data_IF_733830565639
#
_entry.id   IF_733830565639
#
_cell.length_a   1.000
_cell.length_b   1.000
_cell.length_c   1.000
_cell.angle_alpha   90.00
_cell.angle_beta   90.00
_cell.angle_gamma   90.00
#
_symmetry.space_group_name_H-M   'P 1'
#
loop_
_entity.id
_entity.type
_entity.pdbx_description
1 polymer ?
#
# COMPACT_ATOMS: atom_id res chain seq x y z
N UNK A 1 -18.56 -18.06 -25.01
CA UNK A 1 -19.72 -17.45 -26.48
C UNK A 1 -21.18 -17.01 -26.25
N UNK A 2 -21.70 -17.83 -25.34
CA UNK A 2 -23.16 -17.42 -25.06
C UNK A 2 -23.00 -15.59 -24.00
N UNK A 3 -22.05 -15.92 -23.29
CA UNK A 3 -21.47 -14.55 -22.52
C UNK A 3 -21.33 -13.35 -22.87
N UNK A 4 -20.53 -13.19 -24.60
CA UNK A 4 -20.21 -12.20 -25.13
C UNK A 4 -21.44 -11.85 -25.47
N UNK A 5 -22.27 -12.65 -26.00
CA UNK A 5 -23.26 -12.30 -27.19
C UNK A 5 -23.87 -11.82 -26.35
N UNK A 6 -24.58 -11.90 -25.06
CA UNK A 6 -25.52 -11.26 -24.17
C UNK A 6 -24.84 -9.69 -24.02
N UNK A 7 -23.25 -9.15 -23.83
CA UNK A 7 -23.09 -7.97 -24.08
C UNK A 7 -23.44 -7.22 -24.75
N UNK A 8 -24.81 -6.67 -25.42
CA UNK A 8 -25.10 -6.20 -26.37
C UNK A 8 -25.01 -4.60 -26.21
N UNK A 9 -24.92 -4.08 -25.22
CA UNK A 9 -24.66 -2.50 -24.53
C UNK A 9 -23.13 -2.17 -25.22
N UNK A 10 -22.25 -3.42 -25.12
CA UNK A 10 -20.59 -3.10 -25.94
C UNK A 10 -20.65 -3.28 -27.15
N UNK A 11 -21.31 -4.57 -27.43
CA UNK A 11 -20.58 -5.44 -28.84
C UNK A 11 -21.84 -5.38 -29.71
N UNK A 12 -21.75 -5.13 -30.80
CA UNK A 12 -22.44 -5.73 -31.94
C UNK A 12 -21.69 -7.06 -32.62
N UNK A 13 -22.86 -7.86 -33.23
CA UNK A 13 -22.69 -9.02 -34.04
C UNK A 13 -22.97 -9.13 -35.24
N UNK A 14 -22.43 -9.13 -36.35
CA UNK A 14 -22.96 -8.77 -37.58
C UNK A 14 -23.47 -10.98 -37.32
N UNK A 15 -24.65 -10.46 -38.57
CA UNK A 15 -25.73 -11.57 -38.59
C UNK A 15 -25.52 -12.97 -39.35
N UNK A 16 -23.98 -13.22 -39.86
CA UNK A 16 -23.81 -14.42 -40.89
C UNK A 16 -22.39 -14.72 -40.06
N UNK A 17 -21.42 -14.18 -39.59
CA UNK A 17 -20.14 -15.14 -39.28
C UNK A 17 -19.93 -15.27 -37.99
N UNK A 18 -20.60 -14.39 -36.92
CA UNK A 18 -20.36 -14.20 -35.49
C UNK A 18 -18.99 -13.00 -35.17
N UNK A 19 -18.62 -12.39 -36.41
CA UNK A 19 -17.70 -11.41 -36.17
C UNK A 19 -18.27 -10.20 -34.60
N UNK A 20 -17.10 -10.14 -33.88
CA UNK A 20 -17.51 -8.90 -32.71
C UNK A 20 -16.99 -7.63 -33.27
N UNK A 21 -17.65 -6.51 -33.17
CA UNK A 21 -17.42 -5.24 -33.03
C UNK A 21 -17.65 -4.49 -32.17
N UNK A 22 -16.59 -3.38 -31.69
CA UNK A 22 -17.54 -2.34 -30.87
C UNK A 22 -18.06 -1.21 -31.06
N UNK A 23 -19.34 -1.48 -30.58
CA UNK A 23 -20.65 -0.07 -30.96
C UNK A 23 -20.23 1.37 -30.71
N UNK A 24 -20.54 2.18 -31.37
CA UNK A 24 -20.09 3.37 -31.32
C UNK A 24 -20.34 4.17 -30.35
N UNK A 25 -19.53 4.45 -29.39
CA UNK A 25 -19.53 5.13 -27.83
C UNK A 25 -19.30 3.69 -26.97
N UNK A 26 -19.12 2.88 -27.31
CA UNK A 26 -18.88 2.16 -26.01
C UNK A 26 -17.84 2.18 -25.43
N UNK A 27 -17.49 1.98 -24.11
CA UNK A 27 -16.05 1.65 -23.16
C UNK A 27 -15.67 0.11 -23.25
N UNK A 28 -14.55 0.50 -23.89
CA UNK A 28 -13.87 -0.77 -23.78
C UNK A 28 -13.22 -1.00 -22.42
N UNK A 29 -12.53 0.27 -21.59
CA UNK A 29 -11.84 -0.39 -20.47
C UNK A 29 -13.36 -0.98 -19.32
N UNK A 30 -14.12 -0.36 -19.29
CA UNK A 30 -15.79 -1.19 -18.50
C UNK A 30 -16.47 -2.30 -18.84
N UNK A 31 -15.75 -2.87 -19.93
CA UNK A 31 -16.37 -4.22 -20.86
C UNK A 31 -15.17 -4.89 -20.36
N UNK A 32 -14.10 -4.58 -20.47
CA UNK A 32 -12.69 -5.39 -20.45
C UNK A 32 -12.42 -5.66 -18.61
N UNK A 33 -13.26 -4.84 -17.67
CA UNK A 33 -13.33 -5.71 -16.37
C UNK A 33 -14.56 -6.24 -16.36
N UNK A 34 -15.64 -6.44 -16.99
CA UNK A 34 -16.98 -7.60 -16.96
C UNK A 34 -16.33 -8.55 -17.69
N UNK A 35 -15.31 -8.65 -18.35
CA UNK A 35 -15.14 -9.39 -19.00
C UNK A 35 -14.14 -10.63 -18.51
N UNK A 36 -13.09 -9.91 -17.35
CA UNK A 36 -12.17 -10.35 -16.44
C UNK A 36 -12.98 -10.74 -15.41
N UNK A 37 -14.19 -10.23 -14.70
CA UNK A 37 -14.87 -10.89 -14.07
C UNK A 37 -15.59 -12.09 -14.02
N UNK A 38 -16.06 -12.55 -15.96
CA UNK A 38 -16.44 -13.64 -16.04
C UNK A 38 -15.36 -14.50 -16.41
N UNK A 39 -13.85 -14.26 -17.15
CA UNK A 39 -13.34 -15.19 -16.71
C UNK A 39 -12.71 -15.53 -15.46
N UNK A 40 -12.90 -14.90 -14.86
CA UNK A 40 -12.42 -15.52 -13.33
C UNK A 40 -13.08 -16.58 -12.78
N UNK A 41 -14.65 -16.22 -13.14
CA UNK A 41 -15.84 -17.12 -12.76
C UNK A 41 -15.72 -18.48 -13.77
N UNK A 42 -15.13 -18.31 -14.49
CA UNK A 42 -15.32 -19.46 -15.71
C UNK A 42 -13.95 -20.24 -15.38
N UNK A 43 -12.54 -19.68 -15.14
CA UNK A 43 -11.47 -20.30 -14.01
C UNK A 43 -11.96 -20.88 -12.80
N UNK A 44 -13.01 -21.22 -11.81
CA UNK A 44 -12.92 -21.42 -10.66
C UNK A 44 -13.50 -22.84 -11.01
N UNK A 45 -13.07 -23.30 -10.56
CA UNK A 45 -13.03 -25.27 -9.95
C UNK A 45 -13.99 -25.68 -8.90
N UNK A 46 -15.55 -26.19 -9.33
CA UNK A 46 -16.43 -26.12 -8.28
C UNK A 46 -15.88 -27.44 -7.31
N UNK A 47 -15.73 -26.65 -5.60
CA UNK A 47 -14.72 -27.65 -4.87
C UNK A 47 -15.58 -29.15 -4.47
N UNK A 48 -17.02 -28.78 -4.53
CA UNK A 48 -17.86 -30.34 -4.33
C UNK A 48 -17.85 -30.73 -5.71
N UNK A 49 -17.26 -30.49 -6.56
CA UNK A 49 -17.60 -31.30 -8.14
C UNK A 49 -16.13 -31.15 -9.11
N UNK A 50 -15.21 -32.15 -8.45
CA UNK A 50 -13.81 -31.34 -8.91
C UNK A 50 -13.30 -32.18 -10.47
N UNK A 51 -14.89 -33.20 -10.98
CA UNK A 51 -14.75 -33.27 -12.33
C UNK A 51 -15.42 -32.57 -13.52
N UNK A 52 -16.21 -30.94 -12.98
CA UNK A 52 -16.04 -29.93 -13.54
C UNK A 52 -15.13 -29.01 -13.60
N UNK A 53 -14.21 -29.13 -14.44
CA UNK A 53 -12.65 -29.10 -15.00
C UNK A 53 -13.18 -27.46 -15.50
N UNK A 54 -12.33 -26.39 -14.79
CA UNK A 54 -12.41 -25.33 -15.42
C UNK A 54 -12.85 -24.55 -16.76
N UNK A 55 -13.97 -24.16 -16.78
CA UNK A 55 -14.14 -24.07 -18.02
C UNK A 55 -13.20 -23.25 -19.32
N UNK A 56 -11.85 -22.80 -18.83
CA UNK A 56 -11.16 -22.08 -19.30
C UNK A 56 -9.98 -22.08 -18.53
N UNK A 57 -8.76 -22.07 -18.93
CA UNK A 57 -7.23 -22.01 -18.39
C UNK A 57 -6.66 -21.09 -19.10
N UNK A 58 -5.94 -20.02 -18.30
CA UNK A 58 -5.01 -18.67 -18.50
C UNK A 58 -3.92 -19.57 -18.74
N UNK A 59 -3.43 -18.47 -19.80
CA UNK A 59 -2.03 -19.16 -20.56
C UNK A 59 -1.08 -17.88 -19.73
N UNK A 60 -0.44 -18.04 -18.70
CA UNK A 60 0.41 -17.20 -17.99
C UNK A 60 2.01 -17.15 -18.56
N UNK A 61 2.39 -15.97 -18.62
CA UNK A 61 3.48 -15.43 -18.97
C UNK A 61 4.34 -14.33 -18.26
N UNK A 62 5.41 -14.78 -17.64
CA UNK A 62 6.65 -13.31 -17.02
C UNK A 62 7.03 -12.99 -18.00
N UNK A 63 6.95 -11.65 -18.16
CA UNK A 63 7.93 -10.41 -19.02
C UNK A 63 9.70 -10.78 -18.30
N UNK A 64 10.31 -10.97 -19.80
CA UNK A 64 11.74 -10.99 -19.75
C UNK A 64 11.71 -9.06 -20.07
N UNK A 65 12.64 -8.60 -19.22
CA UNK A 65 12.84 -7.34 -19.86
C UNK A 65 11.34 -6.89 -19.96
N UNK A 66 11.10 -5.65 -20.78
CA UNK A 66 9.60 -4.86 -21.09
C UNK A 66 8.43 -5.74 -22.17
N UNK A 67 8.97 -7.28 -22.55
CA UNK A 67 8.22 -7.41 -23.31
C UNK A 67 7.64 -9.40 -22.75
N UNK A 68 6.56 -9.56 -23.37
CA UNK A 68 6.12 -10.98 -23.18
C UNK A 68 5.74 -11.23 -24.28
N UNK A 69 5.92 -12.57 -24.77
CA UNK A 69 4.90 -13.35 -26.12
C UNK A 69 4.67 -14.15 -26.15
N UNK A 70 2.64 -14.45 -26.44
CA UNK A 70 2.42 -15.52 -26.68
C UNK A 70 2.45 -16.09 -27.67
N UNK A 71 2.87 -17.00 -28.08
CA UNK A 71 3.23 -17.63 -29.63
C UNK A 71 1.74 -18.40 -29.85
N UNK A 72 1.78 -19.33 -30.97
CA UNK A 72 1.28 -20.28 -30.98
C UNK A 72 -0.68 -20.63 -30.89
N UNK A 73 -1.13 -19.39 -30.76
CA UNK A 73 -2.40 -18.98 -30.46
C UNK A 73 -3.48 -18.69 -31.86
N UNK A 74 -4.45 -19.66 -31.29
CA UNK A 74 -5.54 -19.94 -32.17
C UNK A 74 -5.85 -18.27 -32.98
N UNK A 75 -6.53 -18.31 -33.96
CA UNK A 75 -7.42 -17.26 -34.23
C UNK A 75 -8.67 -17.29 -33.50
N UNK A 76 -8.82 -15.72 -32.63
CA UNK A 76 -10.10 -15.38 -31.94
C UNK A 76 -9.94 -14.00 -30.84
N UNK A 77 -10.30 -14.00 -29.83
CA UNK A 77 -10.77 -12.95 -29.20
C UNK A 77 -9.21 -13.47 -27.33
N UNK A 78 -8.84 -12.60 -27.53
CA UNK A 78 -8.13 -12.76 -26.30
C UNK A 78 -8.16 -11.55 -25.07
N UNK A 79 -8.90 -11.95 -24.07
CA UNK A 79 -7.99 -11.14 -22.73
C UNK A 79 -7.26 -11.13 -22.47
N UNK A 80 -6.69 -9.69 -22.04
CA UNK A 80 -5.14 -9.85 -21.16
C UNK A 80 -5.29 -9.05 -20.26
N UNK A 81 -4.88 -9.50 -19.30
CA UNK A 81 -4.72 -9.55 -17.76
C UNK A 81 -3.68 -9.18 -17.28
N UNK A 82 -2.97 -8.23 -16.74
CA UNK A 82 -1.82 -7.79 -15.99
C UNK A 82 -1.54 -7.82 -14.47
N UNK A 83 -0.49 -7.77 -13.91
CA UNK A 83 -0.05 -7.91 -12.54
C UNK A 83 -0.46 -6.05 -12.07
N UNK A 84 -0.53 -5.33 -13.19
CA UNK A 84 -0.74 -3.55 -12.71
C UNK A 84 -1.93 -3.68 -12.89
N UNK A 85 -3.14 -4.64 -12.66
CA UNK A 85 -4.55 -4.47 -13.00
C UNK A 85 -5.01 -3.65 -14.56
N UNK A 86 -4.28 -3.78 -15.60
CA UNK A 86 -4.51 -3.28 -16.62
C UNK A 86 -5.12 -4.23 -17.47
N UNK A 87 -6.68 -4.68 -18.07
CA UNK A 87 -7.29 -4.61 -18.98
C UNK A 87 -6.78 -4.32 -20.42
N UNK A 88 -6.52 -5.55 -21.23
CA UNK A 88 -6.76 -4.86 -22.60
C UNK A 88 -7.36 -6.37 -23.15
N UNK A 89 -8.44 -5.71 -23.90
CA UNK A 89 -9.50 -6.64 -25.04
C UNK A 89 -8.76 -6.62 -26.32
N UNK A 90 -8.45 -7.87 -26.87
CA UNK A 90 -8.09 -8.15 -28.22
C UNK A 90 -8.72 -8.92 -29.35
N UNK A 91 -9.05 -7.98 -30.46
CA UNK A 91 -9.32 -9.19 -31.47
C UNK A 91 -8.40 -9.40 -32.75
N UNK A 92 -7.82 -10.85 -32.67
CA UNK A 92 -7.07 -11.56 -33.67
C UNK A 92 -7.87 -11.69 -34.99
N UNK A 93 -8.05 -10.86 -35.51
CA UNK A 93 -7.89 -11.38 -36.98
C UNK A 93 -6.76 -11.22 -37.67
N UNK A 94 -5.72 -10.42 -37.40
CA UNK A 94 -4.42 -10.42 -37.65
C UNK A 94 -3.30 -11.24 -37.34
N UNK A 95 -2.56 -11.39 -37.51
CA UNK A 95 -1.37 -12.58 -37.85
C UNK A 95 -0.37 -12.97 -36.68
N UNK A 96 -0.31 -10.70 -36.20
CA UNK A 96 0.90 -10.70 -35.14
C UNK A 96 0.30 -9.37 -35.18
N UNK A 97 0.06 -9.14 -33.52
CA UNK A 97 -0.45 -7.75 -32.90
C UNK A 97 0.23 -7.66 -31.51
N UNK A 98 0.92 -6.17 -31.51
CA UNK A 98 1.73 -5.72 -30.38
C UNK A 98 0.79 -5.06 -29.34
N UNK A 99 0.83 -5.06 -28.25
CA UNK A 99 -0.02 -4.60 -27.45
C UNK A 99 0.76 -3.86 -26.29
N UNK A 100 0.96 -2.35 -26.20
CA UNK A 100 1.87 -1.35 -25.29
C UNK A 100 1.01 -1.38 -24.43
N UNK A 101 1.13 -1.63 -23.04
CA UNK A 101 0.58 -1.35 -21.88
C UNK A 101 1.58 -0.29 -21.63
N UNK A 102 0.65 0.75 -21.08
CA UNK A 102 1.10 2.68 -21.02
C UNK A 102 1.24 2.36 -19.51
N UNK A 103 0.63 1.84 -18.81
CA UNK A 103 0.02 1.57 -17.03
C UNK A 103 1.82 2.03 -16.72
N UNK A 104 1.88 3.22 -15.29
CA UNK A 104 3.15 3.00 -14.44
C UNK A 104 2.74 2.41 -13.32
N UNK A 105 3.84 2.13 -12.63
CA UNK A 105 3.54 1.43 -11.66
C UNK A 105 3.27 3.42 -10.28
N UNK A 106 2.42 2.11 -9.65
CA UNK A 106 2.18 3.43 -8.28
C UNK A 106 3.35 3.12 -7.25
N UNK A 107 3.69 4.45 -6.40
CA UNK A 107 4.87 4.48 -5.61
C UNK A 107 4.48 5.12 -4.70
N UNK A 108 4.97 5.30 -3.65
CA UNK A 108 4.51 5.73 -2.00
C UNK A 108 5.88 6.32 -1.78
N UNK A 109 5.77 7.25 -1.17
CA UNK A 109 6.32 8.35 -0.28
C UNK A 109 5.74 7.92 1.37
N UNK A 110 7.21 8.26 1.80
CA UNK A 110 6.72 8.57 3.75
C UNK A 110 7.46 9.52 4.33
N UNK A 111 7.07 10.33 5.33
CA UNK A 111 7.43 11.54 5.87
C UNK A 111 7.30 11.62 7.25
N UNK A 112 7.74 11.57 8.39
CA UNK A 112 7.88 11.98 9.46
C UNK A 112 7.95 13.95 9.91
N UNK A 113 7.14 14.08 10.54
CA UNK A 113 7.48 15.72 10.86
C UNK A 113 8.12 15.91 12.06
N UNK A 114 9.22 16.85 11.71
CA UNK A 114 10.09 17.11 12.88
C UNK A 114 9.19 18.77 13.52
N UNK A 115 9.03 18.43 14.89
CA UNK A 115 8.07 19.52 15.53
C UNK A 115 8.74 20.80 16.08
N UNK A 116 10.33 20.79 15.74
CA UNK A 116 10.92 21.77 15.98
C UNK A 116 10.80 23.31 14.40
N UNK A 117 10.97 22.42 13.70
CA UNK A 117 10.88 23.34 12.59
C UNK A 117 9.41 23.09 11.62
N UNK A 118 8.44 22.43 11.90
CA UNK A 118 7.69 21.55 11.23
C UNK A 118 7.24 21.60 9.75
N UNK A 119 8.44 20.61 9.55
CA UNK A 119 9.10 20.01 8.48
C UNK A 119 9.16 18.74 7.93
N UNK A 120 8.00 18.23 7.22
CA UNK A 120 8.50 16.69 6.98
C UNK A 120 9.73 16.58 6.23
N UNK A 121 10.05 14.96 6.87
CA UNK A 121 11.10 14.62 6.22
C UNK A 121 10.90 12.98 6.69
N UNK A 122 12.56 12.46 6.22
CA UNK A 122 12.86 10.97 6.46
C UNK A 122 13.34 10.87 8.28
N UNK A 123 13.24 11.71 8.68
CA UNK A 123 13.87 11.74 10.31
C UNK A 123 13.20 12.63 10.71
N UNK A 124 13.21 12.73 12.40
CA UNK A 124 12.59 13.33 13.16
C UNK A 124 13.20 13.42 14.62
N UNK A 125 13.00 13.98 15.51
CA UNK A 125 13.59 13.75 17.15
C UNK A 125 12.23 14.27 17.50
N UNK A 126 11.93 13.03 18.65
CA UNK A 126 10.92 13.15 19.86
C UNK A 126 11.66 13.04 21.16
N UNK A 127 10.52 13.53 22.07
CA UNK A 127 10.69 12.27 23.92
C UNK A 127 9.68 11.26 23.53
N UNK A 128 9.95 10.62 24.61
CA UNK A 128 9.65 9.37 25.06
C UNK A 128 8.22 10.38 25.63
N UNK A 129 7.21 10.02 25.24
CA UNK A 129 5.36 11.03 25.40
C UNK A 129 5.12 11.76 24.08
N UNK A 130 6.45 12.05 23.35
CA UNK A 130 5.60 12.88 22.49
C UNK A 130 4.60 12.65 21.32
N UNK A 131 3.64 13.11 20.79
CA UNK A 131 3.14 12.86 19.59
C UNK A 131 4.05 13.01 17.95
N UNK A 132 3.72 11.72 17.68
CA UNK A 132 4.85 11.66 16.38
C UNK A 132 3.57 11.99 15.19
N UNK A 133 3.74 12.92 14.11
CA UNK A 133 3.22 12.61 13.09
C UNK A 133 3.76 12.22 11.76
N UNK A 134 2.90 11.64 10.85
CA UNK A 134 3.62 10.61 9.96
C UNK A 134 2.62 10.84 8.61
N UNK A 135 3.04 11.05 7.29
CA UNK A 135 2.15 11.11 6.24
C UNK A 135 3.36 9.89 5.55
N UNK A 136 2.24 9.66 4.74
CA UNK A 136 2.71 8.31 3.40
C UNK A 136 1.56 9.34 2.59
N UNK A 137 2.26 9.18 1.10
CA UNK A 137 1.66 9.43 0.13
C UNK A 137 1.70 8.09 -0.91
N UNK A 138 0.71 8.26 -1.24
CA UNK A 138 0.83 6.92 -2.84
C UNK A 138 0.32 7.79 -4.11
N UNK A 139 0.77 7.92 -4.82
CA UNK A 139 0.81 8.69 -6.14
C UNK A 139 -0.02 6.96 -7.01
N UNK A 140 -0.88 7.28 -7.21
CA UNK A 140 -2.02 6.54 -7.76
C UNK A 140 -2.04 7.50 -9.16
N UNK A 141 -1.90 5.50 -9.46
CA UNK A 141 -1.89 5.77 -10.99
C UNK A 141 -3.21 5.39 -11.84
N UNK A 142 -3.55 6.11 -12.63
CA UNK A 142 -5.30 5.58 -13.66
C UNK A 142 -5.44 3.78 -13.16
N UNK A 143 -6.46 3.84 -13.72
CA UNK A 143 -7.00 2.07 -13.55
C UNK A 143 -6.27 1.66 -12.52
N UNK A 144 -6.30 2.23 -10.93
CA UNK A 144 -5.72 1.62 -9.54
C UNK A 144 -6.62 0.27 -9.53
N UNK A 145 -6.10 -0.68 -8.83
CA UNK A 145 -6.90 -1.87 -8.60
C UNK A 145 -6.69 -2.46 -7.45
N UNK A 146 -7.01 -2.80 -6.34
CA UNK A 146 -6.56 -3.78 -5.19
C UNK A 146 -6.20 -3.04 -4.91
N UNK A 147 -5.81 -2.13 -4.13
CA UNK A 147 -4.83 -0.92 -3.49
C UNK A 147 -4.62 -1.68 -1.73
N UNK A 148 -3.82 -1.75 -1.32
CA UNK A 148 -3.63 -1.96 0.13
C UNK A 148 -2.59 -1.21 0.85
N UNK A 149 -2.69 -0.20 1.46
CA UNK A 149 -1.62 0.37 1.98
C UNK A 149 -0.98 -0.41 3.36
N UNK A 150 -0.08 -1.25 3.81
CA UNK A 150 0.94 -1.71 4.99
C UNK A 150 1.98 -1.16 5.32
N UNK A 151 1.30 -0.85 7.24
CA UNK A 151 2.23 0.06 7.78
C UNK A 151 2.33 -1.03 9.04
N UNK A 152 3.94 -0.71 9.34
CA UNK A 152 4.66 -1.57 10.24
C UNK A 152 5.49 -0.60 11.28
N UNK A 153 5.00 -0.47 12.30
CA UNK A 153 6.42 0.02 13.46
C UNK A 153 6.93 -0.67 14.47
N UNK A 154 8.06 -0.23 14.85
CA UNK A 154 8.72 -0.90 16.17
C UNK A 154 7.94 -0.42 16.95
N UNK A 155 7.96 -1.27 18.09
CA UNK A 155 7.41 -1.14 19.55
C UNK A 155 7.45 0.12 20.55
N UNK A 156 8.63 1.15 19.83
CA UNK A 156 8.95 2.32 20.68
C UNK A 156 7.48 3.51 19.87
N UNK A 157 6.94 2.47 19.34
CA UNK A 157 5.54 3.84 18.47
C UNK A 157 4.32 3.14 18.76
N UNK A 158 3.69 4.07 19.70
CA UNK A 158 2.32 3.44 19.89
C UNK A 158 1.32 4.21 18.87
N UNK A 159 0.96 3.60 17.84
CA UNK A 159 -0.22 4.13 16.98
C UNK A 159 -1.48 4.68 17.46
N UNK A 160 -1.82 6.03 17.47
CA UNK A 160 -2.90 6.69 17.76
C UNK A 160 -4.30 5.79 16.65
N UNK A 161 -4.89 5.08 16.35
CA UNK A 161 -5.99 4.73 15.80
C UNK A 161 -6.71 5.23 15.04
N UNK A 162 -7.09 6.33 15.68
CA UNK A 162 -8.28 7.41 15.82
C UNK A 162 -7.86 8.28 14.48
N UNK A 163 -6.89 8.42 14.34
CA UNK A 163 -6.07 9.75 13.69
C UNK A 163 -5.87 9.56 12.95
N UNK A 164 -5.77 8.08 11.71
CA UNK A 164 -5.79 7.34 10.97
C UNK A 164 -6.74 8.44 9.79
N UNK A 165 -6.57 9.48 8.49
CA UNK A 165 -7.16 9.97 8.17
C UNK A 165 -6.70 9.61 6.60
N UNK A 166 -7.66 10.15 5.49
CA UNK A 166 -7.34 10.09 4.31
C UNK A 166 -7.95 11.73 3.80
N UNK A 167 -6.73 12.99 2.85
CA UNK A 167 -7.34 14.16 2.52
C UNK A 167 -8.98 13.70 1.65
N UNK A 168 -9.50 13.87 1.54
CA UNK A 168 -10.99 13.93 0.93
C UNK A 168 -11.63 12.79 0.86
N UNK A 169 -11.39 11.79 1.68
CA UNK A 169 -11.73 9.99 1.23
C UNK A 169 -12.44 10.17 2.98
N UNK A 170 -13.86 9.11 2.92
CA UNK A 170 -14.69 8.76 3.84
C UNK A 170 -13.71 7.36 4.42
N UNK A 171 -13.69 7.16 5.70
CA UNK A 171 -13.54 5.63 6.35
C UNK A 171 -14.66 5.27 6.08
N UNK A 172 -14.89 4.03 5.92
CA UNK A 172 -15.72 2.77 5.75
C UNK A 172 -16.19 2.88 4.32
N UNK A 173 -16.21 4.20 3.74
CA UNK A 173 -16.80 4.05 2.62
C UNK A 173 -15.96 3.96 1.56
N UNK A 174 -14.57 4.79 1.45
CA UNK A 174 -14.19 4.97 0.47
C UNK A 174 -12.75 3.67 0.83
N UNK A 175 -12.19 3.63 2.29
CA UNK A 175 -11.22 2.76 2.74
C UNK A 175 -11.63 2.28 4.03
N UNK A 176 -11.29 0.79 4.05
CA UNK A 176 -11.38 0.30 5.31
C UNK A 176 -10.03 -0.27 6.38
N UNK A 177 -9.84 0.35 7.30
CA UNK A 177 -8.30 0.10 8.22
C UNK A 177 -8.60 -1.01 9.07
N UNK A 178 -7.62 -1.61 9.21
CA UNK A 178 -7.38 -3.28 10.07
C UNK A 178 -6.35 -3.19 10.36
N UNK A 179 -5.89 -3.70 11.63
CA UNK A 179 -4.91 -3.52 12.25
C UNK A 179 -4.06 -5.23 12.85
N UNK A 180 -3.00 -5.41 13.20
CA UNK A 180 -2.16 -6.46 13.58
C UNK A 180 -2.75 -7.71 12.49
N UNK A 181 -2.37 -6.52 11.20
CA UNK A 181 -2.01 -7.69 10.33
C UNK A 181 -1.01 -8.86 9.90
N UNK A 182 -0.73 -10.16 10.11
CA UNK A 182 0.21 -10.77 9.88
C UNK A 182 0.33 -11.24 8.21
N UNK A 183 0.89 -11.04 7.94
CA UNK A 183 1.57 -11.18 6.55
C UNK A 183 2.52 -12.90 6.48
N UNK A 184 2.25 -13.87 5.98
CA UNK A 184 2.67 -15.05 6.11
C UNK A 184 3.40 -15.18 4.47
N UNK A 185 4.53 -16.23 4.70
CA UNK A 185 5.81 -17.10 3.81
C UNK A 185 4.42 -18.02 2.79
N UNK A 186 5.20 -18.14 1.87
CA UNK A 186 4.56 -19.32 1.05
C UNK A 186 4.99 -20.42 1.74
N UNK A 187 5.62 -20.80 2.96
CA UNK A 187 6.02 -22.04 4.23
C UNK A 187 5.16 -21.87 5.47
N UNK A 188 4.25 -20.73 5.17
CA UNK A 188 3.01 -20.77 6.32
C UNK A 188 3.61 -20.20 7.59
N UNK A 189 4.86 -19.82 7.49
CA UNK A 189 5.92 -18.21 8.53
C UNK A 189 5.35 -17.16 8.38
N UNK A 190 5.05 -16.37 9.85
CA UNK A 190 5.14 -15.39 9.83
C UNK A 190 6.07 -14.39 9.15
N UNK A 191 5.95 -13.68 8.15
CA UNK A 191 7.12 -12.76 7.26
C UNK A 191 7.13 -11.54 8.26
N UNK A 192 5.91 -10.72 8.38
CA UNK A 192 5.83 -9.51 9.31
C UNK A 192 4.68 -9.82 9.63
N UNK A 193 4.38 -8.81 10.76
CA UNK A 193 3.24 -8.14 11.05
C UNK A 193 2.71 -6.43 10.87
N UNK A 194 1.48 -6.28 10.28
CA UNK A 194 1.48 -4.57 9.73
C UNK A 194 0.44 -4.57 11.24
N UNK A 195 0.90 -2.87 11.46
CA UNK A 195 0.40 -2.44 12.35
C UNK A 195 -0.63 -1.94 12.17
N UNK A 196 -1.54 -1.45 10.88
CA UNK A 196 -2.58 -1.38 10.43
C UNK A 196 -2.34 -1.70 8.94
N UNK A 197 -3.74 -1.71 8.43
CA UNK A 197 -3.62 -1.67 6.45
C UNK A 197 -3.98 -0.93 6.32
N UNK A 198 -4.43 -0.46 5.37
CA UNK A 198 -5.60 0.43 4.41
C UNK A 198 -6.02 -0.28 3.12
N UNK A 199 -7.40 -0.42 3.91
CA UNK A 199 -7.77 -1.33 2.03
C UNK A 199 -8.76 -0.52 1.51
N UNK A 200 -8.13 0.27 0.22
CA UNK A 200 -9.01 1.20 -0.85
C UNK A 200 -10.52 0.24 -1.02
N UNK A 201 -11.53 0.91 -1.37
CA UNK A 201 -12.90 0.23 -1.76
C UNK A 201 -12.31 0.62 -3.35
N UNK A 202 -12.68 -0.47 -3.89
CA UNK A 202 -12.66 -0.93 -5.82
C UNK A 202 -13.08 0.41 -6.59
N UNK A 203 -14.72 0.44 -5.47
CA UNK A 203 -15.33 1.85 -6.24
C UNK A 203 -15.03 3.05 -6.09
N UNK A 204 -14.35 3.46 -5.45
CA UNK A 204 -13.40 4.50 -5.46
C UNK A 204 -12.34 4.63 -6.04
N UNK A 205 -11.46 3.61 -6.30
CA UNK A 205 -10.02 2.91 -7.35
C UNK A 205 -10.62 3.23 -8.73
N UNK A 206 -12.14 2.96 -8.69
CA UNK A 206 -12.87 3.25 -10.34
C UNK A 206 -12.97 4.45 -10.49
N UNK A 207 -12.91 5.90 -9.72
CA UNK A 207 -12.92 7.15 -9.95
C UNK A 207 -11.76 7.55 -10.43
N UNK A 208 -10.67 6.87 -10.08
CA UNK A 208 -9.44 7.49 -10.55
C UNK A 208 -9.16 7.09 -12.10
N UNK A 209 -9.36 8.86 -12.73
CA UNK A 209 -9.58 8.58 -14.19
C UNK A 209 -7.75 9.33 -14.69
N UNK A 210 -7.61 10.08 -13.88
CA UNK A 210 -5.52 10.50 -14.29
C UNK A 210 -4.98 10.16 -12.58
N UNK A 211 -3.66 10.68 -12.64
CA UNK A 211 -2.69 10.04 -11.78
C UNK A 211 -2.93 11.35 -10.25
N UNK A 212 -3.13 10.34 -9.63
CA UNK A 212 -3.95 11.52 -8.10
C UNK A 212 -3.16 10.99 -6.84
N UNK A 213 -2.65 11.88 -6.24
CA UNK A 213 -1.72 11.63 -4.46
C UNK A 213 -3.05 11.47 -4.15
N UNK A 214 -3.00 10.33 -3.39
CA UNK A 214 -3.49 9.73 -1.58
C UNK A 214 -2.38 10.58 -0.75
N UNK A 215 -2.74 11.23 0.12
CA UNK A 215 -2.12 11.81 1.28
C UNK A 215 -2.84 11.22 2.78
N UNK A 216 -2.05 10.17 3.00
CA UNK A 216 -2.66 9.41 4.58
C UNK A 216 -1.47 10.62 5.28
N UNK A 217 -2.51 10.81 6.71
CA UNK A 217 -2.45 11.11 7.87
C UNK A 217 -2.17 10.49 8.94
N UNK A 218 -1.49 9.94 9.86
CA UNK A 218 -1.90 9.92 10.87
C UNK A 218 -0.83 10.16 12.74
N UNK A 219 -1.27 9.63 13.43
CA UNK A 219 -0.02 9.96 14.87
C UNK A 219 0.51 9.18 15.55
N UNK A 220 1.62 8.98 15.65
CA UNK A 220 2.32 7.53 17.06
C UNK A 220 2.63 8.39 18.05
N UNK A 221 2.44 7.99 19.80
CA UNK A 221 2.99 8.45 20.71
C UNK A 221 4.29 7.55 20.59
N UNK A 222 5.62 8.15 20.89
CA UNK A 222 7.06 7.52 21.18
C UNK A 222 6.87 7.04 22.67
N UNK A 223 6.85 5.65 22.74
CA UNK A 223 6.31 5.24 24.36
C UNK A 223 8.16 4.84 25.05
N UNK A 224 7.62 4.16 26.44
CA UNK A 224 8.77 3.99 27.04
C UNK A 224 9.65 2.72 26.50
N UNK A 225 9.26 2.27 25.39
CA UNK A 225 9.99 0.77 24.88
C UNK A 225 10.58 1.60 23.18
N UNK A 226 10.71 2.57 23.67
CA UNK A 226 11.59 3.69 22.46
C UNK A 226 13.08 3.03 22.35
N UNK A 227 14.22 2.69 21.18
CA UNK A 227 14.83 2.69 21.31
C UNK A 227 16.04 4.31 20.96
N UNK A 228 16.23 4.11 22.57
CA UNK A 228 17.70 5.45 22.68
C UNK A 228 18.81 5.27 22.25
N UNK A 229 19.29 6.45 21.50
CA UNK A 229 20.57 6.61 21.10
C UNK A 229 20.47 6.74 19.25
N UNK A 230 21.64 5.50 19.03
CA UNK A 230 22.20 5.76 17.46
C UNK A 230 21.19 4.84 16.84
N UNK A 231 20.02 4.08 17.28
CA UNK A 231 19.07 3.65 16.55
C UNK A 231 18.06 4.12 16.72
N UNK A 232 17.31 4.28 15.42
CA UNK A 232 15.96 4.74 15.66
C UNK A 232 14.57 3.75 15.85
N UNK A 233 13.36 4.61 16.06
CA UNK A 233 12.15 3.99 16.38
C UNK A 233 11.78 4.05 14.88
N UNK A 234 11.66 2.89 13.89
CA UNK A 234 10.93 2.82 12.45
C UNK A 234 9.76 2.52 12.34
N UNK A 235 9.17 3.40 11.40
CA UNK A 235 8.52 3.12 10.57
C UNK A 235 8.01 2.68 9.55
N UNK A 236 7.55 1.73 8.67
CA UNK A 236 7.73 1.06 7.69
C UNK A 236 6.59 1.55 6.29
N UNK A 237 6.57 1.56 5.57
CA UNK A 237 5.09 1.93 4.90
C UNK A 237 5.80 1.19 3.30
N UNK A 238 4.67 0.55 2.53
CA UNK A 238 4.38 -0.05 1.12
C UNK A 238 3.12 -0.53 0.86
N UNK A 239 2.62 0.23 -0.70
CA UNK A 239 1.23 -0.16 -1.15
C UNK A 239 1.65 -1.67 -2.78
N UNK A 240 0.74 -2.56 -1.47
CA UNK A 240 0.27 -3.82 -2.63
C UNK A 240 -1.08 -3.36 -3.27
N UNK A 241 -0.84 -4.04 -4.83
CA UNK A 241 -1.76 -3.34 -5.57
C UNK A 241 -1.90 -4.56 -7.20
N UNK A 242 -2.60 -4.33 -7.37
CA UNK A 242 -3.06 -5.50 -8.66
C UNK A 242 -3.22 -7.03 -8.30
N UNK A 243 -2.87 -8.11 -9.08
CA UNK A 243 -2.75 -9.44 -8.58
C UNK A 243 -1.22 -9.67 -7.75
N UNK A 244 -1.34 -8.65 -6.34
CA UNK A 244 -0.07 -9.22 -5.35
C UNK A 244 1.27 -8.62 -5.28
N UNK A 245 1.12 -7.95 -6.50
CA UNK A 245 2.00 -6.57 -6.98
C UNK A 245 2.76 -6.03 -5.53
N UNK A 246 3.77 -5.34 -5.78
CA UNK A 246 4.30 -4.53 -4.02
C UNK A 246 5.21 -3.21 -4.57
N UNK A 247 5.42 -2.39 -4.07
CA UNK A 247 5.96 -1.49 -3.98
C UNK A 247 7.66 -2.07 -3.15
N UNK A 248 8.86 -0.95 -3.04
CA UNK A 248 9.73 -1.09 -1.80
C UNK A 248 9.10 -0.64 -0.80
N UNK A 249 9.26 -1.11 0.36
CA UNK A 249 9.45 -0.61 1.52
C UNK A 249 9.64 1.03 1.78
N UNK A 250 9.45 1.83 1.98
CA UNK A 250 9.48 3.08 2.48
C UNK A 250 9.73 3.34 4.06
N UNK A 251 10.96 4.13 4.45
CA UNK A 251 11.19 3.77 6.03
C UNK A 251 10.91 5.96 6.72
N UNK A 252 10.71 5.58 7.70
CA UNK A 252 11.28 6.65 8.61
C UNK A 252 11.51 6.80 9.50
N UNK A 253 12.69 7.43 10.40
CA UNK A 253 13.39 7.14 11.18
C UNK A 253 12.98 8.40 12.42
N UNK A 254 12.11 7.95 13.71
CA UNK A 254 12.22 8.92 14.65
C UNK A 254 12.99 8.52 15.91
N UNK A 255 13.75 9.41 16.29
CA UNK A 255 15.63 9.24 17.04
C UNK A 255 14.71 10.29 18.76
N UNK A 256 15.55 9.35 19.80
CA UNK A 256 15.57 10.15 21.10
C UNK A 256 16.60 9.84 20.97
N UNK A 257 17.29 11.14 22.59
CA UNK A 257 18.62 10.75 22.89
C UNK A 257 18.41 10.66 24.48
N UNK A 258 19.30 10.11 25.21
CA UNK A 258 19.45 10.11 26.57
C UNK A 258 21.31 11.09 27.01
N UNK A 259 20.83 11.68 27.89
CA UNK A 259 22.35 12.28 28.84
C UNK A 259 22.75 11.83 29.76
N UNK A 260 23.85 11.40 30.14
CA UNK A 260 23.94 11.04 31.59
C UNK A 260 24.11 12.41 32.22
N UNK A 261 23.64 12.85 34.05
CA UNK A 261 24.23 13.68 34.58
C UNK A 261 24.48 13.35 36.37
N UNK A 262 25.95 13.42 36.51
CA UNK A 262 26.28 13.50 37.53
C UNK A 262 26.90 14.50 38.28
N UNK A 263 26.56 14.35 39.20
CA UNK A 263 26.58 15.50 40.37
C UNK A 263 27.86 15.44 41.90
N UNK A 264 29.03 15.91 41.23
CA UNK A 264 30.25 15.90 42.34
C UNK A 264 30.35 17.12 43.41
N UNK A 265 30.78 16.30 44.77
CA UNK A 265 31.67 17.52 45.14
C UNK A 265 32.92 17.60 45.04
N UNK A 266 33.23 18.69 45.41
CA UNK A 266 34.35 19.10 45.44
C UNK A 266 35.98 18.29 45.34
N UNK A 267 35.39 17.06 46.10
CA UNK A 267 36.03 16.27 46.56
C UNK A 267 36.22 14.84 45.52
N UNK A 268 35.17 15.11 44.63
CA UNK A 268 34.63 14.19 43.36
C UNK A 268 34.12 12.97 44.02
N UNK A 269 33.27 13.30 45.03
CA UNK A 269 32.54 12.28 45.71
C UNK A 269 30.92 12.40 44.97
N UNK A 270 30.07 11.72 44.65
CA UNK A 270 29.03 11.28 44.31
C UNK A 270 28.11 12.33 44.67
N UNK A 271 27.27 12.98 44.77
CA UNK A 271 26.37 13.57 45.80
C UNK A 271 24.84 13.00 45.59
N UNK A 272 24.40 12.67 46.85
CA UNK A 272 23.05 11.77 46.78
C UNK A 272 21.79 12.88 46.76
N UNK A 273 20.85 12.77 46.30
CA UNK A 273 19.45 13.48 47.11
C UNK A 273 19.67 15.15 46.06
N UNK A 274 20.28 15.24 45.02
CA UNK A 274 20.13 16.45 44.24
C UNK A 274 18.71 16.07 43.18
N UNK A 275 17.84 17.25 43.15
CA UNK A 275 17.13 16.92 42.02
C UNK A 275 17.45 17.89 40.89
N UNK A 276 17.24 17.33 39.71
CA UNK A 276 17.79 17.89 38.44
C UNK A 276 16.31 18.07 37.78
N UNK A 277 15.92 19.28 37.19
CA UNK A 277 15.02 19.82 35.86
C UNK A 277 15.78 20.10 34.97
N UNK A 278 15.47 19.25 33.22
CA UNK A 278 15.72 19.66 32.17
C UNK A 278 15.28 20.63 31.17
N UNK A 279 15.50 21.75 30.56
CA UNK A 279 14.62 22.52 29.70
C UNK A 279 15.57 22.22 28.54
N UNK A 280 14.76 22.24 27.18
CA UNK A 280 14.97 22.72 26.07
C UNK A 280 15.67 24.21 25.95
N UNK A 281 15.55 25.15 26.40
CA UNK A 281 16.20 26.33 26.23
C UNK A 281 16.63 26.58 27.08
N UNK A 282 17.70 27.48 27.97
CA UNK A 282 18.29 28.09 28.58
C UNK A 282 17.62 29.45 29.40
N UNK A 283 16.71 29.80 28.53
CA UNK A 283 15.42 30.92 28.97
C UNK A 283 13.96 30.57 28.55
N UNK A 284 13.11 30.51 29.13
CA UNK A 284 11.72 30.47 28.86
C UNK A 284 11.60 29.02 28.49
N UNK A 285 12.38 27.88 28.96
CA UNK A 285 12.33 26.71 27.67
C UNK A 285 11.23 25.75 28.21
N UNK A 286 10.58 24.56 27.40
CA UNK A 286 9.43 24.15 28.21
C UNK A 286 10.56 23.13 28.95
N UNK A 287 10.29 22.03 30.02
CA UNK A 287 10.41 21.21 31.21
C UNK A 287 10.53 19.70 29.94
N UNK A 288 11.83 19.36 30.09
CA UNK A 288 11.70 17.78 29.53
C UNK A 288 11.63 16.77 30.49
N UNK A 289 10.61 15.99 30.27
CA UNK A 289 10.47 15.39 31.20
C UNK A 289 11.20 13.46 30.49
N UNK A 290 11.64 13.56 31.97
CA UNK A 290 12.65 12.90 31.98
C UNK A 290 12.14 11.42 32.61
N UNK A 291 12.05 10.36 31.71
CA UNK A 291 11.21 8.71 32.30
C UNK A 291 12.45 8.15 33.37
N UNK A 292 12.33 8.01 34.18
CA UNK A 292 13.75 6.38 35.66
C UNK A 292 13.67 5.67 34.00
N UNK A 293 14.88 5.33 33.84
CA UNK A 293 14.72 3.60 33.96
C UNK A 293 14.97 2.88 34.79
N UNK A 294 13.81 2.06 35.16
CA UNK A 294 13.97 1.37 36.11
C UNK A 294 15.01 0.09 35.78
N UNK A 295 15.81 0.03 36.38
CA UNK A 295 17.29 -1.08 36.59
C UNK A 295 16.70 -2.55 36.67
N UNK A 296 16.48 -3.45 35.67
CA UNK A 296 16.00 -4.58 35.45
C UNK A 296 16.75 -5.31 36.51
#
# INVERSE_FOLDING_TARGET
ENWLRSQTTYLSFDGQGGYVSWKKDADPAAFAKLALAEAKELEKTDPENPEESAKITPISRTATGNTVVFDNLNLGYYLVDTTLGTLCFLDTTAKEVTIAEKNEEPTVDKEVKEDSTGEFGSTNTAQIGDTVEFRTTIHAKKGAQSYVLHDKMTEGLTLNPDSISIEGLEKGTDYKVQFDRPHQKKDGTTDYTCTFEIVFAQAYLDTITEDTDLVVTYFATLNEKAVISIDANLNDTRLEYGEASTTEWKQTETKTFKFGLVKLDEEKKLLTGAEFKLYDAKTGGKEIILVKETDG
#
